data_IF_358021429879
#
_entry.id   IF_358021429879
#
_cell.length_a   1.000
_cell.length_b   1.000
_cell.length_c   1.000
_cell.angle_alpha   90.00
_cell.angle_beta   90.00
_cell.angle_gamma   90.00
#
_symmetry.space_group_name_H-M   'P 1'
#
loop_
_entity.id
_entity.type
_entity.pdbx_description
1 polymer ?
#
# COMPACT_ATOMS: atom_id res chain seq x y z
N UNK A 1 -2.04 -27.30 0.77
CA UNK A 1 -2.06 -26.63 -0.32
C UNK A 1 -2.27 -25.83 -1.18
N UNK A 2 -3.71 -26.04 -1.40
CA UNK A 2 -5.07 -24.74 -2.09
C UNK A 2 -4.59 -23.97 -1.76
N UNK A 3 -5.05 -23.44 -0.11
CA UNK A 3 -4.75 -21.92 0.62
C UNK A 3 -3.55 -21.01 0.20
N UNK A 4 -2.55 -21.66 0.02
CA UNK A 4 -1.15 -20.80 0.32
C UNK A 4 -1.20 -20.70 -1.47
N UNK A 5 -1.81 -21.01 -2.88
CA UNK A 5 -2.21 -21.02 -4.13
C UNK A 5 -3.10 -19.75 -4.17
N UNK A 6 -3.84 -19.61 -3.09
CA UNK A 6 -5.01 -18.36 -3.49
C UNK A 6 -4.63 -17.68 -2.51
N UNK A 7 -3.68 -17.53 -1.51
CA UNK A 7 -3.17 -16.20 -1.50
C UNK A 7 -2.36 -15.66 -2.03
N UNK A 8 -1.09 -15.89 -2.89
CA UNK A 8 -0.51 -15.32 -3.91
C UNK A 8 -0.89 -14.36 -5.12
N UNK A 9 -2.74 -14.45 -5.26
CA UNK A 9 -2.72 -13.22 -5.88
C UNK A 9 -2.86 -12.00 -5.64
N UNK A 10 -3.57 -11.91 -4.01
CA UNK A 10 -3.76 -10.70 -3.33
C UNK A 10 -2.34 -10.22 -2.44
N UNK A 11 -0.97 -11.48 -2.41
CA UNK A 11 0.30 -10.97 -2.15
C UNK A 11 1.08 -10.58 -3.48
N UNK A 12 0.97 -10.83 -4.70
CA UNK A 12 1.18 -10.21 -5.94
C UNK A 12 1.01 -8.55 -5.94
N UNK A 13 -0.82 -8.72 -5.92
CA UNK A 13 -1.06 -7.40 -5.87
C UNK A 13 -0.31 -6.26 -4.91
N UNK A 14 -0.60 -6.71 -3.81
CA UNK A 14 0.10 -5.80 -3.09
C UNK A 14 1.76 -5.41 -2.84
N UNK A 15 2.36 -6.22 -3.42
CA UNK A 15 3.99 -6.48 -4.04
C UNK A 15 3.84 -4.91 -5.64
N UNK A 16 3.34 -5.41 -6.37
CA UNK A 16 3.11 -4.93 -7.56
C UNK A 16 2.94 -3.25 -7.36
N UNK A 17 1.80 -2.90 -6.12
CA UNK A 17 1.59 -1.66 -5.62
C UNK A 17 2.50 -0.89 -4.96
N UNK A 18 3.54 -1.77 -3.87
CA UNK A 18 4.71 -1.12 -3.04
C UNK A 18 5.59 -0.77 -4.16
N UNK A 19 5.92 -1.88 -5.21
CA UNK A 19 7.47 -1.61 -6.06
C UNK A 19 7.07 -0.23 -6.69
N UNK A 20 5.83 0.00 -7.23
CA UNK A 20 5.18 1.16 -8.21
C UNK A 20 5.90 2.20 -6.63
N UNK A 21 5.21 1.83 -6.02
CA UNK A 21 5.29 3.10 -5.02
C UNK A 21 6.96 3.41 -4.64
N UNK A 22 7.16 2.57 -4.43
CA UNK A 22 8.92 2.21 -4.24
C UNK A 22 9.41 3.47 -5.83
N UNK A 23 9.00 3.16 -6.25
CA UNK A 23 9.68 4.21 -7.62
C UNK A 23 9.83 5.67 -7.58
N UNK A 24 9.43 6.12 -6.75
CA UNK A 24 9.08 7.21 -5.93
C UNK A 24 9.39 7.32 -4.67
N UNK A 25 10.59 7.13 -4.68
CA UNK A 25 11.81 7.20 -3.24
C UNK A 25 11.48 8.58 -2.75
N UNK A 26 11.61 9.27 -1.55
CA UNK A 26 11.46 10.67 -1.18
C UNK A 26 12.89 11.23 -1.41
N UNK A 27 13.29 12.16 -2.32
CA UNK A 27 14.57 12.43 -2.52
C UNK A 27 15.21 13.70 -2.03
N UNK A 28 16.14 15.08 -2.30
CA UNK A 28 16.45 15.93 -1.59
C UNK A 28 15.21 17.32 -1.43
N UNK A 29 14.20 17.24 -2.53
CA UNK A 29 12.87 17.42 -2.55
C UNK A 29 12.07 17.87 -0.87
N UNK A 30 11.99 16.24 -0.49
CA UNK A 30 11.38 16.16 0.39
C UNK A 30 12.65 16.09 1.46
N UNK A 31 13.48 16.14 1.54
CA UNK A 31 14.56 16.26 2.60
C UNK A 31 14.52 17.92 3.18
N UNK A 32 13.99 18.98 1.79
CA UNK A 32 14.00 19.93 1.85
C UNK A 32 12.86 21.12 2.68
N UNK A 33 11.88 19.96 2.77
CA UNK A 33 10.45 20.72 3.32
C UNK A 33 10.58 20.59 4.62
N UNK A 34 10.26 21.58 5.35
CA UNK A 34 9.74 22.13 6.96
C UNK A 34 8.70 20.91 7.21
N UNK A 35 9.21 19.93 8.19
CA UNK A 35 9.02 18.98 8.39
C UNK A 35 8.31 19.27 9.99
N UNK A 36 6.93 18.84 10.23
CA UNK A 36 6.17 18.69 11.96
C UNK A 36 7.55 18.02 12.85
N UNK A 37 8.21 18.41 13.92
CA UNK A 37 8.56 17.64 14.83
C UNK A 37 8.40 16.57 15.32
N UNK A 38 6.81 15.76 14.93
CA UNK A 38 6.69 14.52 15.30
C UNK A 38 6.55 13.78 13.93
N UNK A 39 7.22 13.85 13.13
CA UNK A 39 7.31 13.22 11.74
C UNK A 39 8.17 11.94 12.06
N UNK A 40 8.52 10.55 11.45
CA UNK A 40 9.00 9.83 12.17
C UNK A 40 10.48 9.99 11.18
N UNK A 41 11.82 8.82 11.57
CA UNK A 41 12.81 9.34 10.71
C UNK A 41 12.66 8.00 9.73
N UNK A 42 13.03 8.21 8.64
CA UNK A 42 13.03 7.89 7.04
C UNK A 42 12.57 6.49 7.21
N UNK A 43 13.54 5.69 8.15
CA UNK A 43 13.90 4.03 8.28
C UNK A 43 12.73 3.70 8.65
N UNK A 44 11.49 4.23 9.47
CA UNK A 44 10.35 3.15 9.93
C UNK A 44 9.44 3.22 8.88
N UNK A 45 9.78 3.93 7.93
CA UNK A 45 8.83 3.98 6.78
C UNK A 45 8.55 2.33 6.31
N UNK A 46 9.84 1.94 5.63
CA UNK A 46 10.37 0.68 5.12
C UNK A 46 9.74 -0.57 5.57
N UNK A 47 9.93 -0.39 7.31
CA UNK A 47 9.12 -1.92 8.18
C UNK A 47 7.76 -1.71 8.66
N UNK A 48 7.15 -0.52 8.30
CA UNK A 48 5.75 -0.44 8.75
C UNK A 48 5.19 -0.69 7.22
N UNK A 49 5.40 -0.08 6.19
CA UNK A 49 4.65 -0.23 4.76
C UNK A 49 4.91 -1.75 4.76
N UNK A 50 5.89 -2.22 4.90
CA UNK A 50 5.96 -3.99 4.38
C UNK A 50 5.21 -4.77 5.54
N UNK A 51 4.88 -4.07 6.44
CA UNK A 51 4.41 -5.01 7.75
C UNK A 51 2.78 -5.11 7.21
N UNK A 52 2.22 -3.97 6.45
CA UNK A 52 1.27 -3.40 6.34
C UNK A 52 0.56 -4.22 5.06
N UNK A 53 1.74 -4.18 3.91
CA UNK A 53 1.19 -4.88 2.90
C UNK A 53 0.68 -6.46 2.98
N UNK A 54 1.35 -7.32 3.53
CA UNK A 54 1.08 -8.22 4.25
C UNK A 54 0.03 -8.47 4.87
N UNK A 55 -0.52 -7.25 5.98
CA UNK A 55 -1.75 -7.55 6.34
C UNK A 55 -3.05 -7.37 5.74
N UNK A 56 -2.63 -6.48 4.56
CA UNK A 56 -3.95 -6.40 3.63
C UNK A 56 -3.74 -7.46 2.51
N UNK A 57 -2.61 -7.91 2.59
CA UNK A 57 -2.98 -8.96 1.11
C UNK A 57 -3.45 -10.59 1.98
N UNK A 58 -3.13 -10.84 3.77
CA UNK A 58 -4.10 -11.99 4.16
C UNK A 58 -5.16 -11.57 4.78
N UNK A 59 -5.59 -9.95 4.78
CA UNK A 59 -6.88 -10.03 5.03
C UNK A 59 -7.80 -10.20 3.63
N UNK A 60 -7.34 -9.42 2.93
CA UNK A 60 -8.24 -9.51 1.51
C UNK A 60 -8.12 -11.30 1.41
N UNK A 61 -7.40 -12.23 1.60
CA UNK A 61 -7.00 -13.62 1.08
C UNK A 61 -8.34 -14.11 2.07
N UNK A 62 -8.43 -13.79 3.47
CA UNK A 62 -9.08 -14.31 4.63
C UNK A 62 -10.18 -13.54 4.35
N UNK A 63 -11.03 -12.67 3.61
CA UNK A 63 -11.97 -12.30 3.22
C UNK A 63 -12.62 -13.18 1.75
N UNK A 64 -12.03 -13.98 0.68
CA UNK A 64 -11.61 -14.07 -0.09
C UNK A 64 -12.25 -15.83 -0.15
N UNK A 65 -11.75 -16.13 0.80
CA UNK A 65 -12.35 -17.56 1.47
C UNK A 65 -13.43 -17.90 2.00
N UNK A 66 -14.02 -16.78 3.19
CA UNK A 66 -15.06 -16.56 3.67
C UNK A 66 -16.41 -17.08 3.50
N UNK A 67 -16.57 -16.69 2.25
CA UNK A 67 -18.29 -17.29 1.53
C UNK A 67 -18.83 -16.57 2.13
N UNK A 68 -19.06 -15.34 2.37
CA UNK A 68 -19.39 -14.04 2.78
C UNK A 68 -19.98 -13.88 1.74
N UNK A 69 -21.68 -13.03 1.73
CA UNK A 69 -22.03 -12.45 0.46
C UNK A 69 -21.58 -10.67 0.45
N UNK A 70 -21.12 -10.45 1.05
CA UNK A 70 -20.16 -8.92 0.97
C UNK A 70 -19.00 -9.29 0.34
N UNK A 71 -18.29 -10.44 0.41
CA UNK A 71 -17.33 -10.97 -0.24
C UNK A 71 -16.67 -9.87 -1.29
N UNK A 72 -17.06 -9.62 -2.39
CA UNK A 72 -17.24 -9.32 -3.57
C UNK A 72 -16.64 -7.30 -3.29
N UNK A 73 -18.03 -6.69 -2.72
CA UNK A 73 -18.00 -5.43 -2.47
C UNK A 73 -16.71 -5.42 -1.60
N UNK A 74 -16.44 -5.74 -0.29
CA UNK A 74 -15.10 -6.05 0.47
C UNK A 74 -13.96 -6.16 -0.50
N UNK A 75 -13.71 -7.00 -1.59
CA UNK A 75 -12.46 -7.15 -2.21
C UNK A 75 -12.45 -5.80 -3.22
N UNK A 76 -13.65 -5.45 -3.92
CA UNK A 76 -13.48 -4.07 -4.66
C UNK A 76 -12.81 -2.73 -3.99
N UNK A 77 -13.90 -2.77 -2.52
CA UNK A 77 -13.14 -1.53 -1.63
C UNK A 77 -11.64 -2.05 -1.62
N UNK A 78 -11.15 -2.80 -1.17
CA UNK A 78 -9.48 -3.58 -1.20
C UNK A 78 -8.84 -3.12 -2.56
N UNK A 79 -9.33 -3.49 -3.96
CA UNK A 79 -8.66 -2.98 -5.01
C UNK A 79 -8.48 -1.65 -4.98
N UNK A 80 -9.80 -0.59 -4.62
CA UNK A 80 -9.84 0.73 -4.51
C UNK A 80 -8.64 0.92 -3.82
N UNK A 81 -8.76 0.51 -2.54
CA UNK A 81 -7.77 1.12 -1.39
C UNK A 81 -6.40 1.12 -2.24
N UNK A 82 -5.99 0.02 -2.61
CA UNK A 82 -4.71 -0.71 -3.33
C UNK A 82 -4.48 0.38 -4.54
N UNK A 83 -5.08 0.78 -5.37
CA UNK A 83 -5.13 1.33 -6.15
C UNK A 83 -4.82 2.98 -6.21
N UNK A 84 -5.44 3.70 -5.02
CA UNK A 84 -5.34 4.87 -4.38
C UNK A 84 -3.94 4.86 -3.26
N UNK A 85 -3.68 3.45 -2.79
CA UNK A 85 -2.25 3.71 -2.09
C UNK A 85 -0.79 3.78 -2.67
N UNK A 86 -1.34 3.28 -3.83
CA UNK A 86 -0.28 3.44 -5.28
C UNK A 86 0.12 5.02 -5.66
N UNK A 87 -1.11 4.98 -5.85
CA UNK A 87 -0.74 6.53 -6.59
C UNK A 87 -0.94 8.00 -5.64
N UNK A 88 -1.04 7.94 -4.56
CA UNK A 88 -0.60 8.48 -3.63
C UNK A 88 0.91 8.83 -3.44
N UNK A 89 1.91 7.91 -3.27
CA UNK A 89 3.71 7.92 -3.75
C UNK A 89 3.82 8.91 -4.71
N UNK A 90 3.13 8.57 -6.11
CA UNK A 90 3.15 8.97 -7.40
C UNK A 90 2.77 10.70 -6.99
N UNK A 91 1.91 11.03 -6.14
CA UNK A 91 1.44 12.29 -6.63
C UNK A 91 2.40 13.21 -5.02
N UNK A 92 2.42 12.52 -4.20
CA UNK A 92 3.59 13.45 -2.91
C UNK A 92 5.08 13.38 -3.49
N UNK A 93 5.40 12.23 -4.00
CA UNK A 93 6.95 12.09 -3.97
C UNK A 93 7.46 12.54 -5.35
N UNK A 94 6.56 11.95 -6.28
CA UNK A 94 7.03 12.56 -8.04
C UNK A 94 6.37 13.30 -8.36
N UNK A 95 4.86 13.98 -8.22
CA UNK A 95 4.46 15.42 -8.86
C UNK A 95 4.88 16.62 -7.89
N UNK A 96 5.44 16.12 -6.60
CA UNK A 96 5.64 16.95 -5.47
C UNK A 96 4.16 17.96 -5.33
N UNK A 97 3.19 17.65 -5.18
CA UNK A 97 1.43 17.78 -5.44
C UNK A 97 1.32 17.02 -4.08
N UNK A 98 1.58 17.72 -2.94
CA UNK A 98 1.15 17.44 -1.03
C UNK A 98 -0.67 17.67 -1.09
N UNK A 99 -0.90 19.09 -1.77
CA UNK A 99 -2.53 19.46 -1.63
C UNK A 99 -3.65 18.24 -2.47
N UNK A 100 -3.01 17.18 -3.44
CA UNK A 100 -3.69 16.33 -4.25
C UNK A 100 -3.29 15.18 -3.74
N UNK A 101 -2.26 14.57 -3.16
CA UNK A 101 -2.14 13.18 -2.43
C UNK A 101 -2.77 13.06 -1.04
#
# INVERSE_FOLDING_TARGET
MSGLIRFLPFLAAVVLVAGFGGMFAPGEWYAGLDKPPWNPPSWVFAPVWSLLYLMMAAAAWMVGESGHERRKRALTWWAIQLVLNGAWSWLFFGLHRPGWA
#
